data_IF_193761299806
#
_entry.id   IF_193761299806
#
_cell.length_a   1.000
_cell.length_b   1.000
_cell.length_c   1.000
_cell.angle_alpha   90.00
_cell.angle_beta   90.00
_cell.angle_gamma   90.00
#
_symmetry.space_group_name_H-M   'P 1'
#
loop_
_entity.id
_entity.type
_entity.pdbx_description
1 polymer ?
#
# COMPACT_ATOMS: atom_id res chain seq x y z
N UNK A 1 2.46 19.73 10.01
CA UNK A 1 1.02 18.99 10.10
C UNK A 1 0.76 18.40 8.73
N UNK A 2 0.20 16.88 9.02
CA UNK A 2 -0.20 15.98 8.17
C UNK A 2 -1.25 16.26 6.89
N UNK A 3 -1.42 16.75 5.93
CA UNK A 3 -2.18 17.09 4.89
C UNK A 3 -2.53 15.77 4.13
N UNK A 4 -1.99 14.74 4.60
CA UNK A 4 -2.29 13.52 4.21
C UNK A 4 -3.95 12.75 4.45
N UNK A 5 -4.13 13.41 5.98
CA UNK A 5 -5.63 12.76 6.45
C UNK A 5 -7.00 13.08 5.38
N UNK A 6 -7.03 14.90 5.38
CA UNK A 6 -8.26 15.37 4.59
C UNK A 6 -8.55 15.11 3.29
N UNK A 7 -7.21 14.79 2.44
CA UNK A 7 -7.56 14.22 1.30
C UNK A 7 -7.87 12.52 1.19
N UNK A 8 -7.34 11.77 1.84
CA UNK A 8 -7.42 10.37 2.47
C UNK A 8 -9.18 10.02 2.14
N UNK A 9 -10.08 10.89 2.79
CA UNK A 9 -11.09 10.66 3.33
C UNK A 9 -12.00 11.65 2.35
N UNK A 10 -11.26 12.19 1.50
CA UNK A 10 -12.50 12.73 0.24
C UNK A 10 -12.00 11.75 -0.70
N UNK A 11 -11.11 11.00 -0.95
CA UNK A 11 -10.72 10.02 -1.70
C UNK A 11 -11.69 8.66 -1.57
N UNK A 12 -11.85 8.49 -0.43
CA UNK A 12 -12.62 7.18 0.40
C UNK A 12 -11.54 6.36 0.79
N UNK A 13 -10.25 6.86 0.97
CA UNK A 13 -9.26 5.38 0.93
C UNK A 13 -8.86 5.50 2.60
N UNK A 14 -9.52 4.01 3.07
CA UNK A 14 -9.62 3.77 4.30
C UNK A 14 -8.41 3.07 4.75
N UNK A 15 -7.58 2.64 3.53
CA UNK A 15 -6.19 1.62 4.53
C UNK A 15 -5.81 2.42 5.32
N UNK A 16 -4.80 2.58 5.83
CA UNK A 16 -4.18 3.22 6.75
C UNK A 16 -2.65 2.97 6.15
N UNK A 17 -2.04 1.92 5.70
CA UNK A 17 -0.81 1.86 4.81
C UNK A 17 -0.87 2.20 3.14
N UNK A 18 -1.53 3.13 2.88
CA UNK A 18 -1.77 3.63 1.71
C UNK A 18 -1.15 5.44 2.19
N UNK A 19 0.11 5.75 1.92
CA UNK A 19 0.20 7.06 1.78
C UNK A 19 -0.07 7.87 0.58
N UNK A 20 -0.89 9.04 1.01
CA UNK A 20 -1.17 9.91 -0.37
C UNK A 20 -0.51 11.47 -0.35
N UNK A 21 0.58 11.73 -0.83
CA UNK A 21 1.62 12.46 -1.19
C UNK A 21 1.04 13.84 -2.02
N UNK A 22 0.61 13.23 -3.33
CA UNK A 22 0.14 14.22 -4.21
C UNK A 22 -1.39 14.23 -4.76
N UNK A 23 -2.37 14.88 -5.57
CA UNK A 23 -3.30 14.61 -5.83
C UNK A 23 -3.35 15.90 -6.89
N UNK A 24 -3.63 15.45 -8.35
CA UNK A 24 -4.52 16.19 -9.08
C UNK A 24 -5.59 15.70 -10.22
N UNK A 25 -5.88 16.38 -11.07
CA UNK A 25 -6.90 15.93 -12.18
C UNK A 25 -6.35 15.90 -13.29
N UNK A 26 -6.80 15.01 -14.08
CA UNK A 26 -6.14 14.50 -14.82
C UNK A 26 -7.77 14.23 -16.43
N UNK A 27 -7.40 14.00 -17.72
CA UNK A 27 -7.86 13.08 -18.26
C UNK A 27 -7.54 11.35 -19.12
N UNK A 28 -8.42 10.65 -18.69
CA UNK A 28 -7.95 9.18 -18.77
C UNK A 28 -9.20 8.92 -19.38
N UNK A 29 -8.99 8.75 -20.71
CA UNK A 29 -9.76 8.03 -22.06
C UNK A 29 -10.73 8.98 -22.13
N UNK A 30 -10.94 10.45 -22.16
CA UNK A 30 -11.83 11.30 -22.42
C UNK A 30 -12.39 11.63 -21.46
N UNK A 31 -12.21 10.91 -20.71
CA UNK A 31 -12.80 11.52 -19.18
C UNK A 31 -12.26 12.30 -17.99
N UNK A 32 -12.66 12.96 -16.84
CA UNK A 32 -12.11 13.96 -16.16
C UNK A 32 -11.47 12.66 -15.05
N UNK A 33 -10.48 12.42 -14.36
CA UNK A 33 -10.29 11.46 -13.55
C UNK A 33 -9.37 12.44 -12.45
N UNK A 34 -9.34 12.00 -10.87
CA UNK A 34 -8.05 12.16 -9.91
C UNK A 34 -7.37 11.15 -9.91
N UNK A 35 -6.13 11.93 -10.23
CA UNK A 35 -5.37 10.68 -9.66
C UNK A 35 -4.36 11.25 -8.54
N UNK A 36 -3.78 10.41 -8.24
CA UNK A 36 -3.60 10.48 -6.65
C UNK A 36 -1.96 9.96 -6.49
N UNK A 37 -0.87 10.18 -6.23
CA UNK A 37 0.60 9.66 -5.78
C UNK A 37 0.56 9.38 -4.33
N UNK A 38 0.76 7.95 -4.34
CA UNK A 38 0.69 7.15 -3.22
C UNK A 38 1.65 6.17 -2.95
N UNK A 39 2.49 6.23 -1.77
CA UNK A 39 3.01 5.19 -0.92
C UNK A 39 2.40 3.99 -0.77
N UNK A 40 2.70 2.95 -0.84
CA UNK A 40 2.31 1.54 0.31
C UNK A 40 3.35 1.47 1.19
N UNK A 41 3.16 2.04 2.36
CA UNK A 41 3.48 1.58 3.66
C UNK A 41 3.48 0.20 3.98
N UNK A 42 3.84 -0.72 3.48
CA UNK A 42 3.43 -2.49 3.93
C UNK A 42 4.49 -2.55 5.07
N UNK A 43 4.64 -2.79 6.32
CA UNK A 43 5.98 -3.46 6.54
C UNK A 43 4.87 -5.18 6.72
N UNK A 44 6.08 -5.82 5.82
CA UNK A 44 6.24 -7.35 5.87
C UNK A 44 6.76 -7.47 7.24
N UNK A 45 5.85 -7.95 8.37
CA UNK A 45 6.26 -8.99 9.19
C UNK A 45 6.64 -9.86 8.80
N UNK A 46 7.47 -10.61 8.39
CA UNK A 46 7.76 -12.31 8.32
C UNK A 46 7.79 -13.12 9.62
N UNK A 47 6.58 -13.72 9.47
CA UNK A 47 6.22 -14.49 10.88
C UNK A 47 7.52 -15.14 11.68
N UNK A 48 7.92 -14.87 12.88
CA UNK A 48 9.33 -15.63 13.28
C UNK A 48 8.95 -17.25 13.23
N UNK A 49 9.49 -17.23 11.86
CA UNK A 49 10.03 -18.90 11.30
C UNK A 49 9.77 -19.18 13.45
N UNK A 50 9.44 -20.07 13.63
CA UNK A 50 10.23 -21.02 14.58
C UNK A 50 11.05 -21.48 14.41
N UNK A 51 12.40 -21.51 15.39
CA UNK A 51 13.76 -21.85 14.60
C UNK A 51 13.76 -23.03 14.79
N UNK A 52 13.33 -23.68 13.32
CA UNK A 52 13.26 -25.32 13.23
C UNK A 52 14.88 -25.84 13.42
N UNK A 53 14.98 -26.80 14.50
CA UNK A 53 16.34 -27.39 14.46
C UNK A 53 16.18 -28.40 13.58
N UNK A 54 17.23 -27.65 12.38
CA UNK A 54 17.83 -28.83 11.32
C UNK A 54 16.99 -29.85 11.27
N UNK A 55 17.13 -30.01 9.75
CA UNK A 55 17.51 -31.31 9.04
C UNK A 55 15.80 -31.95 8.54
N UNK A 56 15.03 -31.63 7.48
CA UNK A 56 15.13 -32.11 6.15
C UNK A 56 14.87 -31.62 4.81
N UNK A 57 15.34 -31.95 3.99
CA UNK A 57 15.16 -31.14 2.49
C UNK A 57 13.52 -31.46 1.95
N UNK A 58 13.01 -30.42 1.84
CA UNK A 58 11.46 -30.40 1.22
C UNK A 58 12.06 -30.22 -0.27
N UNK A 59 11.47 -31.25 -0.85
CA UNK A 59 11.17 -31.35 -2.16
C UNK A 59 10.00 -30.01 -2.72
N UNK A 60 10.24 -29.08 -3.44
CA UNK A 60 9.36 -28.48 -4.12
C UNK A 60 8.64 -29.07 -5.41
N UNK A 61 7.55 -29.72 -5.68
CA UNK A 61 6.84 -30.42 -6.93
C UNK A 61 5.94 -28.82 -7.64
#
# INVERSE_FOLDING_TARGET
>A
MSTSHPIKQLLGVKDKYIQIHNCHEDVYKGKKVMIAETDLIRSFNRCPLPSVKHNHPAHII
#
